data_IF_549971559865
#
_entry.id   IF_549971559865
#
_cell.length_a   1.000
_cell.length_b   1.000
_cell.length_c   1.000
_cell.angle_alpha   90.00
_cell.angle_beta   90.00
_cell.angle_gamma   90.00
#
_symmetry.space_group_name_H-M   'P 1'
#
loop_
_entity.id
_entity.type
_entity.pdbx_description
1 polymer ?
#
# COMPACT_ATOMS: atom_id res chain seq x y z
N UNK A 1 -0.46 17.84 -4.72
CA UNK A 1 -0.13 18.10 -3.22
C UNK A 1 -0.94 19.48 -3.18
N UNK A 2 -1.78 19.87 -2.14
CA UNK A 2 -2.28 21.09 -1.92
C UNK A 2 -2.26 21.68 -0.77
N UNK A 3 -2.55 22.99 -0.24
CA UNK A 3 -2.91 23.31 0.90
C UNK A 3 -3.97 23.91 1.00
N UNK A 4 -4.62 23.34 1.55
CA UNK A 4 -6.05 22.91 2.09
C UNK A 4 -6.79 24.36 3.14
N UNK A 5 -5.50 24.54 4.42
CA UNK A 5 -6.04 25.06 5.59
C UNK A 5 -4.37 25.61 5.89
N UNK A 6 -4.12 26.77 6.23
CA UNK A 6 -2.77 27.09 7.55
C UNK A 6 -3.31 28.06 8.05
N UNK A 7 -2.67 27.81 9.70
CA UNK A 7 -2.78 29.09 11.07
C UNK A 7 -1.68 28.95 11.43
N UNK A 8 -1.16 29.71 12.46
CA UNK A 8 0.08 29.62 13.28
C UNK A 8 0.39 28.48 13.87
N UNK A 9 -0.55 27.19 14.11
CA UNK A 9 0.19 25.65 14.38
C UNK A 9 -0.26 25.01 13.85
N UNK A 10 -0.88 24.73 12.60
CA UNK A 10 -2.04 24.24 12.15
C UNK A 10 -2.01 23.82 10.50
N UNK A 11 -1.17 22.74 9.76
CA UNK A 11 -1.10 22.96 8.01
C UNK A 11 -2.20 21.70 8.02
N UNK A 12 -2.91 22.22 7.44
CA UNK A 12 -4.31 20.60 6.49
C UNK A 12 -4.06 20.65 5.13
N UNK A 13 -3.15 19.59 4.58
CA UNK A 13 -2.91 19.33 3.10
C UNK A 13 -3.55 18.27 2.55
N UNK A 14 -3.48 18.11 1.51
CA UNK A 14 -4.56 17.14 0.48
C UNK A 14 -4.03 16.93 -1.05
N UNK A 15 -3.87 15.85 -1.61
CA UNK A 15 -3.86 15.60 -2.40
C UNK A 15 -4.43 14.43 -3.68
N UNK A 16 -4.47 14.31 -4.86
CA UNK A 16 -5.12 13.53 -5.60
C UNK A 16 -4.43 12.05 -5.05
N UNK A 17 -4.84 11.17 -5.13
CA UNK A 17 -4.26 9.63 -5.18
C UNK A 17 -3.31 9.67 -6.53
N UNK A 18 -2.71 8.97 -7.01
CA UNK A 18 -2.26 8.26 -7.70
C UNK A 18 -3.06 7.91 -8.83
N UNK A 19 -2.84 7.95 -9.75
CA UNK A 19 -3.38 7.02 -11.12
C UNK A 19 -2.76 5.52 -11.01
N UNK A 20 -3.93 4.89 -11.08
CA UNK A 20 -3.24 3.17 -11.16
C UNK A 20 -2.74 2.95 -11.99
N UNK A 21 -1.42 2.68 -12.14
CA UNK A 21 -0.62 1.87 -13.12
C UNK A 21 -0.71 0.40 -12.92
N UNK A 22 -1.02 -0.51 -14.02
CA UNK A 22 -0.89 -1.70 -13.56
C UNK A 22 0.42 -2.06 -14.39
N UNK A 23 1.72 -2.71 -13.70
CA UNK A 23 2.27 -3.36 -13.66
C UNK A 23 2.57 -5.06 -13.76
N UNK A 24 3.69 -5.79 -14.37
CA UNK A 24 3.94 -7.08 -13.69
C UNK A 24 4.56 -6.89 -12.69
N UNK A 25 3.90 -7.14 -11.44
CA UNK A 25 4.79 -8.07 -10.48
C UNK A 25 4.71 -9.28 -10.29
N UNK A 26 5.56 -9.37 -8.92
CA UNK A 26 5.86 -11.04 -8.79
C UNK A 26 5.63 -11.02 -6.91
N UNK A 27 4.83 -11.69 -6.40
CA UNK A 27 4.79 -11.49 -4.99
C UNK A 27 5.27 -13.17 -4.88
N UNK A 28 6.87 -13.04 -3.94
CA UNK A 28 7.62 -13.81 -3.38
C UNK A 28 7.29 -14.06 -1.97
N UNK A 29 6.65 -13.55 -1.21
CA UNK A 29 6.15 -13.78 -0.01
C UNK A 29 7.23 -12.98 1.06
N UNK A 30 8.30 -13.02 0.62
CA UNK A 30 9.15 -12.33 1.25
C UNK A 30 8.97 -10.58 2.09
N UNK A 31 8.39 -10.17 1.66
CA UNK A 31 8.20 -9.00 2.01
C UNK A 31 6.73 -8.73 3.63
N UNK A 32 6.42 -10.50 3.86
CA UNK A 32 5.48 -10.41 5.04
C UNK A 32 6.09 -11.24 5.93
N UNK A 33 5.33 -11.13 7.46
CA UNK A 33 5.69 -11.77 8.34
C UNK A 33 5.72 -12.92 8.21
N UNK A 34 6.89 -13.45 9.03
CA UNK A 34 6.66 -15.43 9.30
C UNK A 34 5.46 -15.80 9.78
N UNK A 35 5.40 -16.74 9.03
CA UNK A 35 3.73 -17.49 9.95
C UNK A 35 2.96 -16.80 9.88
N UNK A 36 2.35 -14.94 9.54
CA UNK A 36 1.25 -14.77 8.58
C UNK A 36 0.43 -15.69 7.81
N UNK A 37 -1.04 -15.14 8.60
CA UNK A 37 -1.97 -15.85 7.94
C UNK A 37 -3.16 -14.16 6.88
N UNK A 38 -2.31 -13.60 6.66
CA UNK A 38 -2.91 -12.97 5.74
C UNK A 38 -1.71 -11.91 5.15
N UNK A 39 -1.79 -11.88 4.02
CA UNK A 39 -0.87 -11.42 2.76
C UNK A 39 -0.92 -9.64 2.47
N UNK A 40 -0.93 -8.98 2.74
CA UNK A 40 -0.89 -7.52 2.12
C UNK A 40 -2.32 -7.16 1.48
N UNK A 41 -2.41 -7.12 0.37
CA UNK A 41 -3.55 -7.04 -0.64
C UNK A 41 -4.12 -8.07 -1.22
N UNK A 42 -3.69 -9.33 -0.88
CA UNK A 42 -4.06 -10.89 -1.13
C UNK A 42 -5.22 -10.74 -0.50
N UNK A 43 -6.31 -11.85 -0.63
CA UNK A 43 -7.51 -12.56 0.42
C UNK A 43 -7.42 -13.45 0.51
N UNK A 44 -7.93 -14.32 1.45
CA UNK A 44 -7.94 -15.29 1.76
C UNK A 44 -9.42 -16.08 2.72
N UNK A 45 -9.67 -17.16 2.16
CA UNK A 45 -11.19 -17.69 2.66
C UNK A 45 -10.85 -19.55 2.76
N UNK A 46 -11.25 -19.22 4.24
CA UNK A 46 -11.08 -20.80 5.12
C UNK A 46 -12.41 -21.29 4.91
N UNK A 47 -12.45 -21.86 3.72
CA UNK A 47 -14.49 -22.29 3.44
C UNK A 47 -14.54 -24.06 4.38
N UNK A 48 -13.45 -24.32 4.69
CA UNK A 48 -13.61 -25.78 4.91
C UNK A 48 -13.65 -25.70 6.63
N UNK A 49 -13.18 -24.12 7.39
CA UNK A 49 -13.38 -24.13 8.94
C UNK A 49 -12.66 -25.62 9.27
N UNK A 50 -11.56 -26.10 8.89
CA UNK A 50 -10.83 -27.06 9.68
C UNK A 50 -9.84 -26.22 10.55
N UNK A 51 -9.51 -27.05 11.50
CA UNK A 51 -8.17 -27.03 12.48
C UNK A 51 -6.91 -27.60 11.86
N UNK A 52 -5.94 -26.60 11.87
CA UNK A 52 -4.42 -27.09 11.05
C UNK A 52 -3.74 -28.36 12.37
N UNK A 53 -3.46 -29.06 11.06
CA UNK A 53 -2.88 -30.56 12.42
C UNK A 53 -1.45 -29.93 12.29
N UNK A 54 -0.93 -30.87 13.65
CA UNK A 54 0.56 -31.09 13.48
C UNK A 54 1.36 -31.45 12.40
N UNK A 55 2.38 -31.24 12.32
CA UNK A 55 2.95 -31.94 10.85
C UNK A 55 3.56 -33.74 11.86
N UNK A 56 4.27 -33.55 12.89
CA UNK A 56 4.38 -34.46 13.20
C UNK A 56 4.02 -34.45 15.31
N UNK A 57 4.51 -35.63 15.77
CA UNK A 57 4.38 -35.21 17.38
C UNK A 57 5.29 -34.17 17.79
N UNK A 58 6.61 -33.93 17.40
CA UNK A 58 7.03 -33.31 17.82
C UNK A 58 7.31 -32.23 17.19
N UNK A 59 6.74 -31.24 16.06
CA UNK A 59 6.51 -30.19 15.50
C UNK A 59 5.90 -29.23 15.88
N UNK A 60 6.25 -28.25 16.56
CA UNK A 60 5.28 -27.32 16.43
C UNK A 60 5.45 -25.97 15.76
N UNK A 61 4.22 -25.71 15.25
CA UNK A 61 4.24 -24.40 14.30
C UNK A 61 3.64 -23.63 14.54
N UNK A 62 3.44 -21.62 14.46
CA UNK A 62 3.04 -21.13 15.13
C UNK A 62 1.22 -21.42 14.08
N UNK A 63 -0.16 -21.08 15.17
CA UNK A 63 -1.39 -21.37 14.17
C UNK A 63 -2.25 -22.92 14.50
N UNK A 64 -1.20 -23.88 15.16
CA UNK A 64 -1.12 -24.80 14.98
C UNK A 64 -2.57 -25.05 15.75
N UNK A 65 -3.69 -26.05 15.37
CA UNK A 65 -5.05 -25.80 15.66
C UNK A 65 -5.89 -24.71 15.64
N UNK A 66 -5.81 -23.87 14.75
CA UNK A 66 -6.43 -22.48 14.35
C UNK A 66 -7.26 -22.95 12.93
N UNK A 67 -7.71 -21.98 12.88
CA UNK A 67 -8.35 -21.66 11.34
C UNK A 67 -7.65 -21.09 10.96
N UNK A 68 -7.33 -21.63 9.18
CA UNK A 68 -6.61 -20.20 8.28
C UNK A 68 -6.32 -21.22 7.06
N UNK A 69 -6.81 -20.46 5.73
CA UNK A 69 -6.17 -20.94 4.44
C UNK A 69 -5.16 -21.35 4.39
N UNK A 70 -4.14 -20.09 4.16
CA UNK A 70 -2.56 -20.62 4.19
C UNK A 70 -2.06 -19.24 5.23
N UNK A 71 -0.77 -20.03 5.16
CA UNK A 71 -0.01 -18.73 5.90
C UNK A 71 1.62 -19.07 5.69
N UNK A 72 2.06 -17.69 5.73
CA UNK A 72 3.55 -17.82 5.13
C UNK A 72 4.51 -18.54 6.03
N UNK A 73 5.11 -19.59 5.32
CA UNK A 73 6.07 -20.61 5.83
C UNK A 73 6.93 -20.13 6.01
N UNK A 74 8.03 -20.30 6.99
CA UNK A 74 8.97 -20.06 7.46
C UNK A 74 10.12 -21.45 7.49
N UNK A 75 10.32 -22.52 6.96
CA UNK A 75 11.03 -23.74 7.42
C UNK A 75 11.88 -23.52 7.79
N UNK A 76 13.22 -22.59 8.07
CA UNK A 76 14.37 -22.30 8.87
C UNK A 76 13.92 -22.36 9.85
N UNK A 77 12.78 -21.73 10.87
CA UNK A 77 12.68 -21.38 12.09
C UNK A 77 11.84 -22.83 12.75
N UNK A 78 11.65 -24.08 12.40
CA UNK A 78 11.36 -25.48 12.65
C UNK A 78 12.29 -26.40 12.56
N UNK A 79 12.63 -26.84 11.33
CA UNK A 79 13.68 -27.78 11.24
C UNK A 79 14.97 -27.45 10.47
N UNK A 80 15.12 -26.05 10.18
CA UNK A 80 16.69 -25.89 9.18
C UNK A 80 15.93 -26.21 7.40
N UNK A 81 16.81 -26.21 6.79
CA UNK A 81 16.42 -26.20 5.65
C UNK A 81 16.91 -27.75 4.98
N UNK A 82 16.44 -27.93 3.68
CA UNK A 82 16.20 -29.49 3.40
C UNK A 82 15.34 -30.58 3.92
N UNK A 83 14.02 -30.11 4.39
CA UNK A 83 13.38 -31.18 5.06
C UNK A 83 12.18 -31.40 3.86
N UNK A 84 12.18 -30.86 2.99
CA UNK A 84 11.16 -30.80 1.61
C UNK A 84 9.82 -29.87 1.89
N UNK A 85 10.73 -28.78 2.44
CA UNK A 85 9.65 -28.09 3.12
C UNK A 85 10.16 -26.54 2.78
N UNK A 86 11.41 -26.70 1.76
CA UNK A 86 12.23 -25.28 1.43
C UNK A 86 11.50 -24.80 0.68
N UNK A 87 11.10 -22.69 0.28
CA UNK A 87 10.54 -22.65 -0.46
C UNK A 87 11.12 -22.77 -1.92
N UNK A 88 10.05 -21.98 -2.90
CA UNK A 88 10.98 -21.78 -4.34
C UNK A 88 12.22 -20.90 -4.74
N UNK A 89 11.97 -19.86 -4.51
CA UNK A 89 12.77 -19.07 -4.00
C UNK A 89 12.76 -18.39 -2.31
N UNK A 90 14.19 -17.44 -2.14
CA UNK A 90 13.86 -16.95 -0.81
C UNK A 90 13.94 -18.13 0.40
N UNK A 91 13.25 -17.46 1.19
CA UNK A 91 12.92 -17.99 2.82
C UNK A 91 11.37 -18.62 3.39
N UNK A 92 11.15 -18.26 2.13
CA UNK A 92 9.09 -17.90 3.08
C UNK A 92 8.44 -18.58 1.92
N UNK A 93 7.15 -19.42 1.51
CA UNK A 93 6.26 -19.98 0.51
C UNK A 93 5.27 -19.67 1.60
N UNK A 94 3.76 -19.70 0.29
CA UNK A 94 2.47 -19.83 1.22
C UNK A 94 2.33 -20.98 1.54
N UNK A 95 1.58 -21.64 2.31
CA UNK A 95 1.68 -23.20 2.86
C UNK A 95 -0.04 -23.30 3.08
N UNK A 96 -0.86 -24.22 2.72
CA UNK A 96 -1.82 -24.62 3.20
C UNK A 96 -1.80 -25.89 4.06
N UNK A 97 -2.25 -26.14 5.44
CA UNK A 97 -1.66 -27.33 5.83
C UNK A 97 -2.87 -27.96 5.93
N UNK A 98 -2.86 -29.58 6.12
CA UNK A 98 -4.00 -30.60 6.01
C UNK A 98 -4.51 -30.27 7.86
N UNK A 99 -6.12 -30.54 7.41
CA UNK A 99 -7.22 -30.00 8.55
C UNK A 99 -7.80 -31.14 9.33
N UNK A 100 -8.41 -30.82 10.69
CA UNK A 100 -9.64 -31.76 11.09
C UNK A 100 -10.49 -30.74 11.72
N UNK A 101 -11.46 -31.58 11.64
CA UNK A 101 -12.92 -31.02 12.76
C UNK A 101 -12.30 -30.72 13.81
N UNK A 102 -12.89 -30.02 15.06
CA UNK A 102 -12.99 -29.23 16.07
C UNK A 102 -12.08 -30.00 16.79
N UNK A 103 -12.68 -31.92 16.97
CA UNK A 103 -12.42 -32.64 17.68
C UNK A 103 -10.67 -33.54 17.16
N UNK A 104 -10.38 -32.70 16.16
CA UNK A 104 -8.95 -33.21 16.14
C UNK A 104 -9.09 -34.91 15.27
N UNK A 105 -10.19 -35.48 14.86
CA UNK A 105 -10.37 -37.31 14.95
C UNK A 105 -10.97 -37.37 13.23
N UNK A 106 -11.37 -36.14 12.51
CA UNK A 106 -12.01 -36.52 11.39
C UNK A 106 -11.26 -35.50 10.61
N UNK A 107 -10.83 -36.09 9.86
CA UNK A 107 -9.62 -34.71 8.42
C UNK A 107 -10.65 -34.27 7.48
N UNK A 108 -10.46 -33.18 7.33
CA UNK A 108 -11.68 -32.25 6.23
C UNK A 108 -11.43 -32.30 4.91
N UNK A 109 -12.14 -32.09 4.44
CA UNK A 109 -12.30 -31.59 2.50
C UNK A 109 -11.17 -30.45 2.50
N UNK A 110 -10.17 -30.09 1.90
CA UNK A 110 -9.57 -28.76 1.81
C UNK A 110 -10.34 -27.70 1.17
N UNK A 111 -10.91 -26.87 1.34
CA UNK A 111 -11.67 -25.91 0.63
C UNK A 111 -10.91 -24.27 0.83
N UNK A 112 -9.48 -24.14 0.38
CA UNK A 112 -8.94 -22.77 0.63
C UNK A 112 -8.71 -21.69 -0.30
N UNK A 113 -8.72 -20.56 -0.17
CA UNK A 113 -9.10 -19.75 -1.51
C UNK A 113 -7.74 -18.79 -1.03
N UNK A 114 -6.92 -19.01 -1.98
CA UNK A 114 -6.11 -17.47 -2.00
C UNK A 114 -5.98 -16.43 -3.43
N UNK A 115 -6.86 -15.29 -2.85
CA UNK A 115 -7.44 -14.73 -4.08
C UNK A 115 -6.71 -13.45 -4.22
N UNK A 116 -6.56 -13.17 -5.56
CA UNK A 116 -5.27 -12.03 -5.65
C UNK A 116 -6.11 -10.92 -5.62
N UNK A 117 -4.90 -9.69 -5.78
CA UNK A 117 -5.27 -8.28 -5.72
C UNK A 117 -5.82 -7.92 -7.05
N UNK A 118 -6.91 -6.24 -7.25
CA UNK A 118 -7.10 -6.14 -8.11
C UNK A 118 -6.46 -6.01 -9.58
N UNK A 119 -6.78 -6.74 -10.56
CA UNK A 119 -6.17 -7.08 -11.78
C UNK A 119 -6.06 -5.94 -13.11
N UNK A 120 -5.68 -5.65 -13.96
CA UNK A 120 -5.44 -4.82 -15.11
C UNK A 120 -7.26 -4.90 -15.72
N UNK A 121 -7.77 -6.11 -15.64
CA UNK A 121 -8.85 -6.69 -16.49
C UNK A 121 -8.56 -6.49 -18.00
N UNK A 122 -6.95 -7.08 -18.19
CA UNK A 122 -6.99 -7.41 -19.80
C UNK A 122 -6.36 -9.06 -19.83
N UNK A 123 -6.29 -9.35 -20.90
CA UNK A 123 -6.07 -10.79 -21.06
C UNK A 123 -4.29 -10.88 -20.40
N UNK A 124 -3.82 -11.65 -19.83
CA UNK A 124 -2.92 -11.72 -19.09
C UNK A 124 -2.42 -13.03 -18.76
N UNK A 125 -1.10 -13.20 -18.60
CA UNK A 125 -0.54 -14.93 -18.43
C UNK A 125 0.11 -14.50 -16.73
N UNK A 126 -0.67 -15.26 -15.87
CA UNK A 126 -0.57 -15.77 -14.57
C UNK A 126 0.65 -16.67 -14.71
N UNK A 127 1.66 -16.94 -13.46
CA UNK A 127 2.54 -17.99 -13.05
C UNK A 127 2.91 -17.62 -11.99
N UNK A 128 2.88 -19.05 -11.45
CA UNK A 128 3.00 -19.23 -10.13
C UNK A 128 4.00 -20.67 -10.12
N UNK A 129 4.56 -20.86 -8.62
CA UNK A 129 5.31 -22.15 -8.43
C UNK A 129 4.48 -23.01 -7.04
N UNK A 130 4.41 -24.33 -7.66
CA UNK A 130 3.73 -25.34 -6.40
C UNK A 130 4.23 -26.51 -6.21
N UNK A 131 4.52 -26.63 -4.90
CA UNK A 131 4.79 -28.13 -4.67
C UNK A 131 3.94 -28.56 -3.74
N UNK A 132 4.16 -30.32 -3.39
CA UNK A 132 3.44 -31.02 -1.81
C UNK A 132 4.73 -31.46 -1.14
N UNK A 133 4.66 -31.29 0.00
CA UNK A 133 5.18 -32.53 0.65
C UNK A 133 5.09 -33.78 0.24
N UNK A 134 6.42 -34.38 -0.03
CA UNK A 134 6.67 -35.91 -0.27
C UNK A 134 5.54 -36.91 -0.67
N UNK A 135 4.86 -36.48 -1.56
CA UNK A 135 3.62 -36.87 -2.53
C UNK A 135 3.81 -38.38 -2.43
N UNK A 136 4.52 -39.12 -2.19
CA UNK A 136 4.45 -40.53 -2.61
C UNK A 136 3.86 -41.19 -1.07
N UNK A 137 4.34 -40.64 -0.32
CA UNK A 137 3.29 -40.90 1.46
C UNK A 137 2.15 -40.59 1.66
N UNK A 138 2.10 -39.60 1.04
CA UNK A 138 0.56 -38.51 1.93
C UNK A 138 0.17 -38.09 0.90
N UNK A 139 0.04 -38.64 -0.60
CA UNK A 139 -1.33 -38.57 -1.85
C UNK A 139 -0.43 -36.99 -2.80
N UNK A 140 -1.29 -36.97 -3.03
CA UNK A 140 -1.02 -35.89 -4.29
C UNK A 140 -2.05 -34.58 -3.67
N UNK A 141 -1.59 -33.26 -3.88
CA UNK A 141 -2.45 -31.90 -3.93
C UNK A 141 -3.17 -31.63 -5.04
N UNK A 142 -4.81 -31.73 -4.94
CA UNK A 142 -5.17 -30.93 -5.52
C UNK A 142 -5.70 -29.54 -5.76
N UNK A 143 -5.50 -28.41 -6.63
CA UNK A 143 -6.12 -27.14 -6.82
C UNK A 143 -6.97 -26.54 -8.23
N UNK A 144 -7.32 -25.60 -7.77
CA UNK A 144 -8.41 -25.03 -8.94
C UNK A 144 -8.03 -23.77 -9.51
N UNK A 145 -7.78 -22.79 -10.20
CA UNK A 145 -7.60 -21.29 -10.60
C UNK A 145 -8.66 -21.09 -11.20
N UNK A 146 -9.35 -20.24 -10.40
CA UNK A 146 -10.70 -19.39 -10.95
C UNK A 146 -10.19 -18.26 -11.34
N UNK A 147 -11.29 -17.72 -12.18
CA UNK A 147 -11.00 -16.00 -12.42
C UNK A 147 -12.94 -15.29 -12.01
N UNK A 148 -12.70 -14.08 -11.60
CA UNK A 148 -14.19 -13.24 -11.57
C UNK A 148 -13.95 -11.78 -11.89
N UNK A 149 -15.13 -11.33 -12.97
CA UNK A 149 -15.29 -10.33 -13.43
C UNK A 149 -15.48 -9.38 -12.83
N UNK A 150 -16.28 -9.42 -11.66
CA UNK A 150 -17.12 -8.63 -10.54
C UNK A 150 -16.06 -8.40 -9.43
N UNK A 151 -15.94 -9.38 -8.13
CA UNK A 151 -15.60 -8.79 -7.22
C UNK A 151 -14.98 -10.30 -6.46
N UNK A 152 -14.49 -10.66 -5.11
CA UNK A 152 -14.01 -11.26 -4.32
C UNK A 152 -15.06 -12.52 -3.69
N UNK A 153 -16.56 -12.41 -4.22
CA UNK A 153 -17.19 -13.32 -3.27
C UNK A 153 -16.82 -14.74 -4.13
N UNK A 154 -16.99 -16.07 -3.07
CA UNK A 154 -16.52 -17.22 -3.94
C UNK A 154 -17.47 -17.31 -4.79
N UNK A 155 -18.90 -17.07 -4.71
CA UNK A 155 -20.07 -17.07 -6.21
C UNK A 155 -19.99 -16.70 -7.00
N UNK A 156 -18.75 -15.51 -7.27
CA UNK A 156 -18.51 -14.50 -8.26
C UNK A 156 -17.35 -15.23 -9.36
N UNK A 157 -16.98 -16.22 -9.03
CA UNK A 157 -15.66 -16.98 -9.37
C UNK A 157 -16.47 -17.80 -10.57
N UNK A 158 -15.28 -18.59 -11.41
CA UNK A 158 -15.74 -19.41 -12.37
C UNK A 158 -14.29 -20.51 -12.42
N UNK A 159 -14.55 -21.90 -12.89
CA UNK A 159 -13.25 -22.27 -13.04
C UNK A 159 -13.03 -22.17 -14.41
N UNK A 160 -11.02 -21.96 -14.34
CA UNK A 160 -10.72 -21.74 -15.62
C UNK A 160 -9.46 -23.01 -16.10
N UNK A 161 -10.02 -23.44 -16.78
CA UNK A 161 -8.81 -25.19 -17.59
C UNK A 161 -9.25 -26.07 -16.49
N UNK A 162 -8.47 -26.92 -16.53
CA UNK A 162 -8.97 -28.57 -15.54
C UNK A 162 -8.39 -28.28 -13.94
N UNK A 163 -8.46 -28.96 -13.47
CA UNK A 163 -8.21 -29.17 -12.16
C UNK A 163 -7.06 -29.93 -11.81
N UNK A 164 -5.88 -28.57 -11.13
CA UNK A 164 -4.30 -29.76 -11.37
C UNK A 164 -4.23 -30.97 -9.87
N UNK A 165 -3.04 -31.34 -10.45
CA UNK A 165 -2.91 -32.33 -9.34
C UNK A 165 -1.47 -32.28 -9.51
N UNK A 166 -0.82 -31.36 -8.16
CA UNK A 166 0.89 -31.82 -8.06
C UNK A 166 1.00 -32.78 -7.29
N UNK A 167 1.84 -33.55 -7.97
CA UNK A 167 2.63 -34.70 -6.91
C UNK A 167 4.26 -34.89 -7.33
N UNK A 168 4.79 -35.39 -6.21
CA UNK A 168 6.16 -35.86 -6.51
C UNK A 168 7.38 -34.67 -5.15
N UNK A 169 6.80 -33.69 -4.58
CA UNK A 169 7.63 -33.54 -3.50
C UNK A 169 8.63 -32.23 -4.18
N UNK A 170 8.42 -32.05 -5.49
CA UNK A 170 9.44 -30.80 -6.07
C UNK A 170 8.50 -29.88 -6.95
N UNK A 171 9.05 -28.69 -6.92
CA UNK A 171 8.18 -27.11 -6.85
C UNK A 171 8.16 -27.47 -8.51
N UNK A 172 6.92 -27.41 -9.18
CA UNK A 172 6.44 -27.19 -10.44
C UNK A 172 5.81 -25.87 -11.38
N UNK A 173 6.19 -25.62 -12.10
CA UNK A 173 5.59 -24.11 -12.89
C UNK A 173 4.25 -24.41 -13.14
N UNK A 174 2.96 -23.91 -13.11
CA UNK A 174 1.97 -23.53 -13.51
C UNK A 174 1.66 -22.22 -14.18
N UNK A 175 1.29 -21.95 -15.32
CA UNK A 175 1.24 -21.23 -16.21
C UNK A 175 -0.63 -20.96 -16.46
N UNK A 176 -1.11 -19.86 -16.28
CA UNK A 176 -2.26 -19.56 -16.77
C UNK A 176 -3.17 -18.40 -17.61
N UNK A 177 -3.54 -18.28 -19.10
CA UNK A 177 -3.59 -17.78 -19.22
C UNK A 177 -5.30 -17.10 -18.93
N UNK A 178 -5.42 -16.37 -18.38
CA UNK A 178 -6.31 -15.29 -18.02
C UNK A 178 -6.93 -14.22 -19.15
N UNK A 179 -8.63 -14.73 -19.42
CA UNK A 179 -8.94 -13.92 -20.65
C UNK A 179 -9.33 -12.43 -20.60
N UNK A 180 -9.51 -11.86 -21.01
CA UNK A 180 -9.66 -10.33 -20.75
C UNK A 180 -11.38 -10.20 -20.01
N UNK A 181 -10.99 -8.83 -19.29
CA UNK A 181 -12.39 -9.12 -18.21
C UNK A 181 -12.11 -9.74 -17.20
N UNK A 182 -10.76 -10.10 -16.38
CA UNK A 182 -10.95 -10.82 -15.59
C UNK A 182 -10.13 -9.82 -14.31
N UNK A 183 -10.96 -9.33 -12.97
CA UNK A 183 -10.84 -8.57 -12.66
C UNK A 183 -9.76 -9.02 -11.17
N UNK A 184 -10.34 -10.23 -10.91
CA UNK A 184 -9.77 -11.47 -9.79
C UNK A 184 -9.28 -12.54 -10.63
N UNK A 185 -7.86 -13.41 -9.80
CA UNK A 185 -8.27 -14.73 -10.12
C UNK A 185 -8.49 -15.42 -8.09
N UNK A 186 -8.57 -16.53 -8.70
CA UNK A 186 -8.07 -17.35 -6.98
C UNK A 186 -7.62 -18.50 -7.61
N UNK A 187 -6.70 -19.10 -6.55
CA UNK A 187 -6.11 -20.19 -6.55
C UNK A 187 -6.73 -21.28 -5.01
N UNK A 188 -7.64 -22.09 -5.66
CA UNK A 188 -8.10 -23.01 -4.69
C UNK A 188 -8.14 -24.24 -4.35
N UNK A 189 -7.45 -24.46 -3.05
CA UNK A 189 -7.18 -25.53 -2.96
C UNK A 189 -8.20 -26.74 -2.08
N UNK A 190 -7.97 -27.75 -3.44
CA UNK A 190 -9.36 -28.66 -3.14
C UNK A 190 -9.33 -30.50 -2.75
N UNK A 191 -8.10 -30.62 -2.49
CA UNK A 191 -7.30 -31.86 -2.16
C UNK A 191 -8.89 -32.94 -0.97
N UNK A 192 -8.75 -33.67 -1.16
CA UNK A 192 -9.49 -34.97 -0.51
C UNK A 192 -9.03 -34.75 0.56
N UNK A 193 -10.10 -35.43 1.73
CA UNK A 193 -9.38 -35.31 3.12
C UNK A 193 -8.59 -36.27 3.79
N UNK A 194 -8.57 -37.47 2.90
CA UNK A 194 -7.22 -38.63 2.93
C UNK A 194 -6.00 -38.33 2.25
N UNK A 195 -6.11 -37.76 1.50
CA UNK A 195 -4.59 -37.21 0.26
C UNK A 195 -4.25 -35.63 0.83
N UNK A 196 -4.78 -35.16 1.68
CA UNK A 196 -4.37 -33.62 2.04
C UNK A 196 -3.13 -33.99 2.84
N UNK A 197 -2.12 -32.99 2.70
CA UNK A 197 -1.33 -32.66 3.76
C UNK A 197 -0.53 -31.03 3.54
N UNK A 198 0.06 -30.83 3.13
CA UNK A 198 0.97 -29.51 2.58
C UNK A 198 0.98 -29.29 1.09
N UNK A 199 -0.07 -28.15 0.82
CA UNK A 199 0.43 -27.87 -0.43
C UNK A 199 0.83 -26.47 -0.25
N UNK A 200 1.82 -26.33 -1.36
CA UNK A 200 2.91 -25.06 -0.85
C UNK A 200 2.67 -24.21 -2.22
N UNK A 201 2.82 -22.99 -2.53
CA UNK A 201 2.57 -21.81 -3.57
C UNK A 201 3.83 -20.81 -3.12
N UNK A 202 4.91 -20.37 -3.99
CA UNK A 202 5.25 -19.55 -4.12
C UNK A 202 5.51 -18.93 -5.96
N UNK A 203 6.15 -17.78 -5.91
CA UNK A 203 6.56 -16.85 -6.95
C UNK A 203 5.61 -16.26 -7.82
N UNK A 204 4.29 -16.08 -7.43
CA UNK A 204 3.29 -15.43 -7.95
C UNK A 204 3.68 -14.48 -8.77
N UNK A 205 3.44 -14.59 -10.42
CA UNK A 205 3.65 -12.93 -11.06
C UNK A 205 2.34 -13.10 -12.28
N UNK A 206 2.00 -11.84 -11.95
CA UNK A 206 1.20 -11.32 -12.49
C UNK A 206 0.64 -9.91 -12.91
N UNK A 207 -0.14 -9.34 -13.94
CA UNK A 207 -0.34 -7.90 -14.21
C UNK A 207 -1.28 -7.31 -13.35
N UNK A 208 -0.81 -6.49 -12.04
CA UNK A 208 -1.97 -6.08 -11.02
C UNK A 208 -1.63 -4.37 -10.93
N UNK A 209 -2.67 -3.76 -10.56
CA UNK A 209 -2.80 -2.51 -10.20
C UNK A 209 -1.81 -2.14 -9.28
N UNK A 210 -0.36 -1.21 -9.16
CA UNK A 210 0.45 -1.00 -8.36
C UNK A 210 -0.70 0.72 -7.31
N UNK A 211 -1.43 0.24 -7.14
CA UNK A 211 -2.45 1.27 -5.82
C UNK A 211 -1.30 0.83 -4.68
N UNK A 212 -1.33 2.66 -4.25
CA UNK A 212 -0.86 3.05 -2.39
C UNK A 212 -1.46 2.20 -1.37
N UNK A 213 -1.19 1.41 -1.09
CA UNK A 213 -1.31 0.56 0.70
C UNK A 213 -1.30 2.16 1.74
N UNK A 214 -1.08 3.70 1.46
CA UNK A 214 -0.84 4.82 2.16
C UNK A 214 -0.06 5.80 1.75
N UNK A 215 0.61 6.51 2.49
CA UNK A 215 1.43 7.91 2.35
C UNK A 215 1.84 8.24 3.50
N UNK A 216 2.95 8.51 3.36
CA UNK A 216 3.90 9.28 4.04
C UNK A 216 4.34 10.84 4.02
N UNK A 217 4.42 11.43 4.90
CA UNK A 217 4.41 12.89 5.15
C UNK A 217 5.34 13.40 5.60
N UNK A 218 6.23 14.48 5.23
CA UNK A 218 7.40 15.01 5.49
C UNK A 218 6.98 16.25 5.76
N UNK A 219 8.19 17.27 6.69
CA UNK A 219 8.05 18.71 6.81
C UNK A 219 9.71 18.84 6.33
N UNK A 220 9.91 19.86 5.84
CA UNK A 220 11.56 19.96 5.57
C UNK A 220 12.34 18.71 5.47
N UNK A 221 12.25 17.73 4.54
CA UNK A 221 12.97 16.27 4.63
C UNK A 221 12.40 15.12 6.12
N UNK A 222 12.03 16.23 6.92
CA UNK A 222 11.89 15.20 7.99
C UNK A 222 10.47 14.74 8.15
N UNK A 223 10.53 13.38 8.86
CA UNK A 223 9.06 12.55 8.67
C UNK A 223 8.40 12.66 10.29
N UNK A 224 6.91 13.36 9.64
CA UNK A 224 5.66 13.74 10.07
C UNK A 224 4.61 12.49 10.81
N UNK A 225 4.25 11.62 9.88
CA UNK A 225 3.12 10.72 9.74
C UNK A 225 3.13 9.93 8.56
N UNK A 226 2.30 9.05 8.88
CA UNK A 226 1.21 8.44 7.88
C UNK A 226 0.11 8.66 7.68
N UNK A 227 -0.79 8.67 6.58
CA UNK A 227 -1.78 8.99 6.33
C UNK A 227 -2.42 7.53 5.12
N UNK A 228 -3.42 6.67 5.43
CA UNK A 228 -4.20 5.58 5.08
C UNK A 228 -4.64 6.35 3.23
N UNK A 229 -5.25 7.20 3.07
CA UNK A 229 -5.90 7.91 2.61
C UNK A 229 -5.12 9.56 2.34
N UNK A 230 -5.87 9.71 1.24
CA UNK A 230 -5.05 11.18 0.62
C UNK A 230 -5.64 12.26 1.97
N UNK A 231 -4.56 12.99 2.25
CA UNK A 231 -4.97 14.29 3.64
C UNK A 231 -4.02 13.99 4.77
N UNK A 232 -3.76 14.90 5.02
CA UNK A 232 -3.03 15.27 6.58
C UNK A 232 -3.06 16.37 7.31
N UNK A 233 -3.33 16.33 8.50
CA UNK A 233 -2.99 17.45 9.18
C UNK A 233 -1.78 17.81 10.14
N UNK A 234 -1.25 18.43 9.80
CA UNK A 234 -0.03 18.90 11.06
C UNK A 234 -0.71 19.81 11.78
N UNK A 235 -0.58 19.18 13.61
CA UNK A 235 -1.14 20.00 14.16
C UNK A 235 0.13 20.66 15.51
N UNK A 236 0.99 20.70 14.86
CA UNK A 236 2.27 21.07 15.07
C UNK A 236 3.04 21.55 14.14
N UNK A 237 2.77 22.15 13.50
CA UNK A 237 3.12 23.42 12.20
C UNK A 237 3.62 24.30 13.55
N UNK A 238 5.30 24.75 12.95
CA UNK A 238 6.20 25.78 13.19
C UNK A 238 5.48 27.20 12.48
N UNK A 239 5.11 28.39 13.60
CA UNK A 239 5.01 29.40 12.65
C UNK A 239 6.05 30.48 12.44
N UNK A 240 7.10 30.03 12.22
CA UNK A 240 8.71 30.69 11.96
C UNK A 240 9.37 31.03 10.64
N UNK A 241 8.71 30.00 9.75
CA UNK A 241 8.79 30.90 8.29
C UNK A 241 8.02 29.94 6.99
N UNK A 242 9.18 29.35 5.87
CA UNK A 242 8.58 28.67 5.38
C UNK A 242 9.35 27.56 5.47
N UNK A 243 8.17 26.52 5.25
CA UNK A 243 8.56 24.84 5.25
C UNK A 243 7.82 23.95 4.07
N UNK A 244 8.90 23.46 3.86
CA UNK A 244 8.50 22.09 2.55
C UNK A 244 8.13 21.12 2.68
N UNK A 245 6.73 20.71 2.74
CA UNK A 245 6.00 19.49 2.97
C UNK A 245 6.45 18.86 1.80
N UNK A 246 6.22 17.70 1.62
CA UNK A 246 6.49 16.56 0.65
C UNK A 246 5.43 15.02 1.30
N UNK A 247 5.15 15.07 0.11
CA UNK A 247 4.49 13.17 0.57
C UNK A 247 4.55 12.47 -0.55
N UNK A 248 4.95 11.17 -0.05
CA UNK A 248 5.06 9.69 -1.13
C UNK A 248 4.32 8.86 -1.03
N UNK A 249 3.53 7.97 -1.88
CA UNK A 249 2.96 6.83 -2.28
C UNK A 249 3.41 6.15 -1.36
N UNK A 250 3.00 4.87 -0.34
CA UNK A 250 3.76 3.65 -0.27
C UNK A 250 3.15 2.50 -0.74
N UNK A 251 3.85 1.91 -1.14
CA UNK A 251 3.27 -0.05 -1.53
C UNK A 251 3.30 -0.90 -0.93
N UNK A 252 3.03 -1.76 -1.81
CA UNK A 252 2.87 -3.19 -0.89
C UNK A 252 4.49 -3.97 -0.19
N UNK A 253 5.42 -4.02 -1.36
CA UNK A 253 6.39 -3.72 -1.09
C UNK A 253 6.96 -2.86 -0.08
N UNK A 254 7.19 -1.90 0.52
CA UNK A 254 7.42 -0.97 1.38
C UNK A 254 7.78 0.21 0.45
N UNK A 255 7.75 -0.07 -1.05
CA UNK A 255 8.78 1.02 -1.69
C UNK A 255 7.93 2.39 -1.54
N UNK A 256 8.67 3.48 -2.01
CA UNK A 256 8.24 4.53 -1.67
C UNK A 256 8.11 5.58 -3.58
N UNK A 257 7.09 6.03 -3.50
CA UNK A 257 6.97 7.03 -5.31
C UNK A 257 8.49 8.56 -4.65
N UNK A 258 8.45 8.43 -5.70
CA UNK A 258 8.79 10.59 -5.98
C UNK A 258 8.11 11.29 -5.53
N UNK A 259 8.84 11.99 -4.42
CA UNK A 259 7.74 12.90 -3.27
C UNK A 259 6.73 13.90 -4.07
N UNK A 260 6.28 14.39 -3.72
CA UNK A 260 5.15 15.45 -4.72
C UNK A 260 5.80 16.75 -3.32
N UNK A 261 5.92 17.51 -3.86
CA UNK A 261 6.53 18.60 -3.15
C UNK A 261 5.41 19.47 -2.77
N UNK A 262 5.02 20.94 -1.37
CA UNK A 262 4.42 22.18 -1.55
C UNK A 262 5.29 22.98 -0.48
N UNK A 263 5.60 23.93 -1.06
CA UNK A 263 6.48 24.74 0.04
C UNK A 263 4.92 25.57 0.41
N UNK A 264 4.67 26.05 2.00
CA UNK A 264 3.93 26.33 2.46
C UNK A 264 4.63 27.80 4.15
N UNK A 265 4.47 29.31 3.93
CA UNK A 265 4.50 29.90 4.86
C UNK A 265 3.90 29.87 5.70
N UNK A 266 4.55 29.54 6.93
CA UNK A 266 3.47 29.60 7.83
C UNK A 266 3.84 30.81 8.81
N UNK A 267 4.62 31.55 8.72
CA UNK A 267 5.19 32.33 9.38
C UNK A 267 4.15 33.53 9.20
N UNK A 268 3.52 34.83 10.10
CA UNK A 268 2.83 35.65 9.83
C UNK A 268 3.82 36.72 9.35
N UNK A 269 3.96 36.55 8.06
CA UNK A 269 4.94 38.29 7.80
C UNK A 269 4.24 39.14 7.96
N UNK A 270 3.92 39.95 9.44
CA UNK A 270 3.91 41.02 9.42
C UNK A 270 3.99 41.84 7.90
N UNK A 271 3.02 42.81 7.40
CA UNK A 271 3.15 43.72 6.30
C UNK A 271 4.31 44.62 7.01
N UNK A 272 5.33 44.30 5.82
CA UNK A 272 6.94 45.02 6.10
C UNK A 272 5.95 46.67 6.26
N UNK A 273 6.04 47.71 7.33
CA UNK A 273 5.95 48.73 7.38
C UNK A 273 6.32 49.46 6.00
N UNK A 274 5.66 49.84 5.07
CA UNK A 274 6.21 50.38 3.95
C UNK A 274 7.21 51.09 4.75
N UNK A 275 8.37 51.64 4.25
CA UNK A 275 9.05 52.76 4.19
C UNK A 275 8.78 54.18 4.62
N UNK A 276 8.51 54.91 5.51
CA UNK A 276 7.81 56.13 5.55
C UNK A 276 7.81 57.07 4.71
N UNK A 277 6.63 57.07 3.84
CA UNK A 277 7.10 57.34 2.54
C UNK A 277 7.01 59.51 3.09
N UNK A 278 8.33 59.39 2.67
CA UNK A 278 8.40 61.26 2.86
C UNK A 278 7.66 61.67 1.72
N UNK A 279 6.92 62.87 1.90
CA UNK A 279 5.87 63.10 1.10
C UNK A 279 6.90 63.97 0.16
N UNK A 280 6.99 64.02 -1.34
CA UNK A 280 7.61 65.07 -1.82
C UNK A 280 6.67 66.34 -2.42
N UNK A 281 7.31 67.42 -1.76
CA UNK A 281 6.74 68.88 -1.63
C UNK A 281 7.22 69.53 -2.69
N UNK A 282 6.12 70.24 -3.70
CA UNK A 282 6.79 71.16 -4.65
C UNK A 282 5.70 72.62 -4.52
N UNK A 283 6.40 73.97 -4.33
CA UNK A 283 5.72 74.95 -4.45
C UNK A 283 5.04 75.29 -5.93
N UNK A 284 3.87 76.46 -5.63
CA UNK A 284 3.50 76.31 -7.36
C UNK A 284 3.90 77.00 -8.39
N UNK A 285 5.09 77.05 -8.24
CA UNK A 285 6.26 77.48 -9.25
C UNK A 285 7.29 76.42 -9.40
N UNK A 286 7.17 75.20 -9.12
CA UNK A 286 7.74 73.76 -9.35
C UNK A 286 8.63 73.34 -8.65
N UNK A 287 9.11 74.31 -7.62
CA UNK A 287 10.23 74.11 -6.60
C UNK A 287 10.11 73.18 -5.17
N UNK A 288 11.08 72.33 -5.63
CA UNK A 288 10.68 71.62 -4.67
C UNK A 288 11.16 71.92 -3.11
N UNK A 289 10.21 72.07 -2.10
CA UNK A 289 10.19 72.49 -1.01
C UNK A 289 10.56 71.13 0.20
N UNK A 290 11.84 71.16 1.05
CA UNK A 290 11.79 70.07 1.73
C UNK A 290 11.64 70.57 3.08
N UNK A 291 10.54 70.22 3.53
CA UNK A 291 9.66 70.69 4.63
C UNK A 291 8.43 69.38 4.65
N UNK A 292 8.84 68.84 6.03
CA UNK A 292 7.09 67.98 6.48
C UNK A 292 5.74 68.36 6.14
N UNK A 293 4.87 68.72 5.84
CA UNK A 293 3.50 68.91 5.31
C UNK A 293 2.89 69.41 6.56
N UNK A 294 3.44 69.51 8.06
CA UNK A 294 3.02 69.89 9.21
C UNK A 294 3.61 71.32 9.69
N UNK A 295 4.46 71.46 8.74
CA UNK A 295 5.45 72.73 8.62
C UNK A 295 5.21 73.86 7.60
N UNK A 296 5.02 73.17 6.68
CA UNK A 296 4.41 74.16 5.70
C UNK A 296 3.64 75.61 6.07
N UNK A 297 4.07 76.73 5.34
CA UNK A 297 3.67 77.94 5.57
C UNK A 297 2.14 77.89 4.58
N UNK A 298 1.08 78.91 4.94
CA UNK A 298 -0.05 79.09 4.05
C UNK A 298 0.27 79.08 2.57
N UNK A 299 -0.34 78.56 1.87
CA UNK A 299 -0.24 78.33 0.34
C UNK A 299 -0.39 77.39 -0.51
N UNK A 300 -0.58 77.04 -1.69
CA UNK A 300 -0.54 76.19 -2.34
C UNK A 300 0.70 74.92 -2.90
N UNK A 301 0.29 74.08 -2.63
CA UNK A 301 1.54 73.24 -3.13
C UNK A 301 1.35 71.94 -3.81
N UNK A 302 2.11 71.13 -4.61
CA UNK A 302 2.02 69.74 -5.18
C UNK A 302 2.47 68.96 -4.27
N UNK A 303 1.21 68.11 -3.42
CA UNK A 303 2.34 67.06 -2.18
C UNK A 303 2.16 65.55 -3.12
N UNK A 304 2.91 65.07 -3.51
CA UNK A 304 3.12 63.48 -4.19
C UNK A 304 2.26 63.45 -5.33
N UNK A 305 2.21 64.84 -6.34
CA UNK A 305 1.25 64.83 -7.19
C UNK A 305 0.30 65.82 -7.53
N UNK A 306 -0.61 65.54 -6.26
CA UNK A 306 -1.59 66.47 -5.40
C UNK A 306 -1.74 67.61 -5.31
N UNK A 307 -2.32 68.54 -5.98
CA UNK A 307 -2.66 70.17 -5.43
C UNK A 307 -3.32 70.38 -3.94
N UNK A 308 -2.42 71.04 -2.61
CA UNK A 308 -2.86 70.74 -1.33
C UNK A 308 -3.11 72.18 -1.45
N UNK A 309 -3.85 72.96 -0.85
CA UNK A 309 -4.16 73.70 0.51
C UNK A 309 -3.65 73.87 1.63
N UNK A 310 -2.62 74.69 1.56
CA UNK A 310 -2.50 74.74 3.44
C UNK A 310 -2.69 75.98 3.73
N UNK A 311 -4.18 76.25 4.74
CA UNK A 311 -4.55 77.33 5.43
C UNK A 311 -3.47 77.82 6.56
#
# INVERSE_FOLDING_TARGET
LVLKYKDAAKVELDWAAPTVEYVTLTDDFEAYEPWATSFGRWSTIDADKGYACPLSKESRYPHQQEQFAFMNWQPSDLYGTGQGLDPHSGTKALVAVYQTDQTGKTYVKADNWLISPPLSGKAQKVRFYVNNYAGKDFGNEEFEVLVSSTDKAQESFQLIGDIYTQTGGSWTEINVDLPEGTNYFAIRHTTSADQAFLFMIDDITYEGGNTPTGYRVYCDGQYLGAAEQPGYTDTQAKADGQHTYSVTAVYADASESLPVVLDVVTALIAPSASPAHTPIVYDVHGKRVDAVRSKLPRGVYVIDGKKVVIK
#
